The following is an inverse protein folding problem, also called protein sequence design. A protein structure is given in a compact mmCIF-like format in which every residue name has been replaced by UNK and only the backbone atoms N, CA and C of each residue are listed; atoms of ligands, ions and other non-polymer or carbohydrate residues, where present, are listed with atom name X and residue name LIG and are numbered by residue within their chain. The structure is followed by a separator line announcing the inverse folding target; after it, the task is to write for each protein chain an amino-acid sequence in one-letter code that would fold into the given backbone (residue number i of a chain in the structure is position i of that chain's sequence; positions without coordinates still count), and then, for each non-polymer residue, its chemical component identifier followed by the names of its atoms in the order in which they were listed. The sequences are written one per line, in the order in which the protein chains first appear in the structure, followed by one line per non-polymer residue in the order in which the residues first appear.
data_IF_033920563148
#
_entry.id   IF_033920563148
#
_cell.length_a   1.000
_cell.length_b   1.000
_cell.length_c   1.000
_cell.angle_alpha   90.00
_cell.angle_beta   90.00
_cell.angle_gamma   90.00
#
_symmetry.space_group_name_H-M   'P 1'
#
loop_
_entity.id
_entity.type
_entity.pdbx_description
1 polymer ?
2 polymer ?
3 non-polymer ?
4 non-polymer ?
5 non-polymer ?
6 non-polymer ?
7 water ?
#
# COMPACT_ATOMS: atom_id res chain seq x y z
N UNK A 1 -12.30 -13.36 16.69
CA UNK A 1 -10.93 -13.77 16.28
C UNK A 1 -10.90 -15.25 15.99
N UNK A 2 -11.08 -15.58 14.71
CA UNK A 2 -10.92 -16.92 14.20
C UNK A 2 -9.57 -17.53 14.64
N UNK A 3 -8.53 -16.69 14.82
CA UNK A 3 -7.15 -17.14 15.06
C UNK A 3 -6.73 -16.92 16.52
N UNK A 4 -7.71 -16.63 17.36
CA UNK A 4 -7.47 -16.33 18.78
C UNK A 4 -6.82 -17.49 19.54
N UNK A 5 -7.07 -18.74 19.10
CA UNK A 5 -6.55 -19.89 19.82
C UNK A 5 -5.21 -20.42 19.24
N UNK A 6 -4.65 -19.78 18.19
CA UNK A 6 -3.35 -20.15 17.67
C UNK A 6 -2.25 -19.23 18.21
N UNK A 7 -1.11 -19.85 18.57
CA UNK A 7 0.09 -19.18 19.05
C UNK A 7 0.52 -18.13 18.00
N UNK A 8 0.99 -16.96 18.48
CA UNK A 8 1.54 -15.92 17.62
C UNK A 8 2.59 -16.53 16.67
N UNK A 9 3.57 -17.27 17.20
CA UNK A 9 4.65 -17.77 16.38
C UNK A 9 4.14 -18.74 15.28
N UNK A 10 3.11 -19.53 15.62
CA UNK A 10 2.50 -20.49 14.65
C UNK A 10 1.82 -19.72 13.51
N UNK A 11 1.17 -18.60 13.86
CA UNK A 11 0.48 -17.78 12.87
C UNK A 11 1.53 -17.18 11.93
N UNK A 12 2.65 -16.72 12.46
CA UNK A 12 3.71 -16.17 11.60
C UNK A 12 4.28 -17.27 10.69
N UNK A 13 4.56 -18.46 11.27
CA UNK A 13 5.06 -19.65 10.49
C UNK A 13 4.09 -19.98 9.34
N UNK A 14 2.80 -19.99 9.66
CA UNK A 14 1.76 -20.35 8.69
C UNK A 14 1.58 -19.24 7.63
N UNK A 15 1.71 -17.97 8.01
CA UNK A 15 1.75 -16.88 7.02
C UNK A 15 2.86 -17.15 5.99
N UNK A 16 4.05 -17.52 6.47
CA UNK A 16 5.18 -17.79 5.59
C UNK A 16 4.90 -18.99 4.69
N UNK A 17 4.26 -20.04 5.20
CA UNK A 17 3.87 -21.20 4.37
C UNK A 17 2.83 -20.81 3.31
N UNK A 18 1.85 -20.00 3.74
CA UNK A 18 0.80 -19.53 2.87
C UNK A 18 1.38 -18.71 1.71
N UNK A 19 2.33 -17.84 2.02
CA UNK A 19 3.06 -17.11 0.97
C UNK A 19 3.65 -18.11 -0.05
N UNK A 20 4.27 -19.17 0.44
CA UNK A 20 4.96 -20.15 -0.47
C UNK A 20 3.93 -20.89 -1.35
N UNK A 21 2.75 -21.09 -0.81
CA UNK A 21 1.66 -21.80 -1.49
C UNK A 21 0.83 -20.85 -2.36
N UNK A 22 1.13 -19.56 -2.33
CA UNK A 22 0.33 -18.52 -3.02
C UNK A 22 -1.11 -18.50 -2.47
N UNK A 23 -1.29 -18.70 -1.16
CA UNK A 23 -2.62 -18.68 -0.52
C UNK A 23 -2.70 -17.37 0.24
N UNK A 24 -2.90 -16.29 -0.54
CA UNK A 24 -2.76 -14.98 0.08
C UNK A 24 -3.91 -14.64 1.03
N UNK A 25 -5.12 -15.15 0.77
CA UNK A 25 -6.23 -14.93 1.65
C UNK A 25 -5.89 -15.54 3.02
N UNK A 26 -5.37 -16.77 2.99
CA UNK A 26 -4.90 -17.43 4.26
C UNK A 26 -3.77 -16.62 4.89
N UNK A 27 -2.80 -16.19 4.08
CA UNK A 27 -1.64 -15.44 4.61
C UNK A 27 -2.13 -14.19 5.34
N UNK A 28 -3.12 -13.52 4.74
CA UNK A 28 -3.66 -12.30 5.32
C UNK A 28 -4.43 -12.62 6.60
N UNK A 29 -5.19 -13.70 6.62
CA UNK A 29 -5.92 -14.03 7.84
C UNK A 29 -4.96 -14.36 8.99
N UNK A 30 -3.89 -15.10 8.68
CA UNK A 30 -2.90 -15.49 9.66
C UNK A 30 -2.21 -14.21 10.21
N UNK A 31 -1.85 -13.29 9.33
CA UNK A 31 -1.22 -12.07 9.82
C UNK A 31 -2.21 -11.18 10.59
N UNK A 32 -3.47 -11.12 10.20
CA UNK A 32 -4.46 -10.42 11.02
C UNK A 32 -4.44 -11.00 12.44
N UNK A 33 -4.45 -12.33 12.53
CA UNK A 33 -4.43 -13.03 13.81
C UNK A 33 -3.23 -12.62 14.63
N UNK A 34 -2.06 -12.55 13.96
CA UNK A 34 -0.81 -12.20 14.63
C UNK A 34 -0.90 -10.77 15.18
N UNK A 35 -1.36 -9.81 14.37
CA UNK A 35 -1.48 -8.42 14.85
C UNK A 35 -2.43 -8.38 16.05
N UNK A 36 -3.55 -9.11 15.99
CA UNK A 36 -4.57 -9.11 17.07
C UNK A 36 -4.01 -9.70 18.38
N UNK A 37 -2.84 -10.36 18.36
CA UNK A 37 -2.15 -10.75 19.62
C UNK A 37 -1.73 -9.53 20.44
N UNK A 38 -1.64 -8.35 19.80
CA UNK A 38 -1.43 -7.09 20.55
C UNK A 38 0.04 -6.70 20.70
N UNK A 39 0.97 -7.56 20.34
CA UNK A 39 2.40 -7.19 20.36
C UNK A 39 2.75 -6.43 19.06
N UNK A 40 3.75 -5.57 19.13
CA UNK A 40 4.24 -4.87 17.96
C UNK A 40 4.77 -5.94 16.96
N UNK A 41 4.87 -5.57 15.66
CA UNK A 41 5.44 -6.38 14.64
C UNK A 41 6.90 -5.98 14.39
N UNK A 42 7.73 -7.00 14.18
CA UNK A 42 9.09 -6.87 13.61
C UNK A 42 9.04 -6.38 12.15
N UNK A 43 10.19 -5.97 11.62
CA UNK A 43 10.31 -5.59 10.23
C UNK A 43 9.78 -6.68 9.32
N UNK A 44 10.25 -7.90 9.55
CA UNK A 44 9.85 -9.04 8.73
C UNK A 44 8.33 -9.20 8.81
N UNK A 45 7.78 -9.12 10.02
CA UNK A 45 6.33 -9.33 10.23
C UNK A 45 5.49 -8.24 9.55
N UNK A 46 5.97 -6.99 9.60
CA UNK A 46 5.30 -5.90 8.91
C UNK A 46 5.25 -6.19 7.41
N UNK A 47 6.36 -6.70 6.87
CA UNK A 47 6.44 -6.99 5.47
C UNK A 47 5.49 -8.16 5.12
N UNK A 48 5.31 -9.12 6.05
CA UNK A 48 4.41 -10.23 5.77
C UNK A 48 2.97 -9.70 5.67
N UNK A 49 2.64 -8.81 6.61
CA UNK A 49 1.30 -8.23 6.71
C UNK A 49 0.97 -7.51 5.39
N UNK A 50 1.93 -6.64 4.97
CA UNK A 50 1.76 -5.81 3.81
C UNK A 50 1.64 -6.67 2.54
N UNK A 51 2.56 -7.60 2.35
CA UNK A 51 2.50 -8.48 1.17
C UNK A 51 1.17 -9.25 1.10
N UNK A 52 0.67 -9.75 2.25
CA UNK A 52 -0.53 -10.58 2.25
C UNK A 52 -1.71 -9.77 1.73
N UNK A 53 -1.94 -8.61 2.35
CA UNK A 53 -3.09 -7.79 2.01
C UNK A 53 -2.93 -7.14 0.62
N UNK A 54 -1.71 -6.79 0.21
CA UNK A 54 -1.46 -6.21 -1.12
C UNK A 54 -1.95 -7.17 -2.22
N UNK A 55 -1.71 -8.45 -1.99
CA UNK A 55 -2.01 -9.49 -2.89
C UNK A 55 -3.53 -9.68 -2.94
N UNK A 56 -4.16 -9.69 -1.77
CA UNK A 56 -5.59 -9.88 -1.72
C UNK A 56 -6.27 -8.71 -2.42
N UNK A 57 -5.92 -7.49 -2.00
CA UNK A 57 -6.60 -6.34 -2.51
C UNK A 57 -6.24 -6.13 -3.99
N UNK A 58 -5.03 -6.56 -4.40
CA UNK A 58 -4.62 -6.49 -5.80
C UNK A 58 -5.56 -7.26 -6.73
N UNK A 59 -5.89 -8.50 -6.37
CA UNK A 59 -6.87 -9.31 -7.13
C UNK A 59 -8.25 -8.63 -7.23
N UNK A 60 -8.70 -7.99 -6.15
CA UNK A 60 -10.01 -7.36 -6.12
C UNK A 60 -10.01 -6.09 -7.02
N UNK A 61 -8.92 -5.33 -6.94
CA UNK A 61 -8.79 -4.08 -7.75
C UNK A 61 -8.81 -4.47 -9.24
N UNK A 62 -8.10 -5.50 -9.60
CA UNK A 62 -8.02 -5.99 -10.97
C UNK A 62 -9.40 -6.43 -11.45
N UNK A 63 -10.09 -7.23 -10.63
CA UNK A 63 -11.44 -7.65 -10.93
C UNK A 63 -12.38 -6.45 -11.06
N UNK A 64 -12.29 -5.50 -10.13
CA UNK A 64 -13.14 -4.28 -10.13
C UNK A 64 -13.02 -3.53 -11.47
N UNK A 65 -11.78 -3.36 -11.96
CA UNK A 65 -11.51 -2.56 -13.14
C UNK A 65 -12.13 -3.26 -14.34
N UNK A 66 -11.94 -4.58 -14.43
CA UNK A 66 -12.55 -5.37 -15.50
C UNK A 66 -14.07 -5.14 -15.53
N UNK A 67 -14.72 -5.23 -14.36
CA UNK A 67 -16.18 -5.10 -14.18
C UNK A 67 -16.66 -3.67 -14.43
N UNK A 68 -15.86 -2.71 -13.99
CA UNK A 68 -16.19 -1.31 -14.16
C UNK A 68 -16.15 -0.96 -15.65
N UNK A 69 -15.19 -1.53 -16.35
CA UNK A 69 -15.00 -1.24 -17.76
C UNK A 69 -16.17 -1.80 -18.57
N UNK A 70 -16.62 -3.01 -18.24
CA UNK A 70 -17.76 -3.65 -18.90
C UNK A 70 -19.03 -2.84 -18.65
N UNK A 71 -19.18 -2.37 -17.42
CA UNK A 71 -20.33 -1.59 -16.99
C UNK A 71 -20.38 -0.28 -17.79
N UNK A 72 -19.23 0.39 -17.94
CA UNK A 72 -19.12 1.64 -18.71
C UNK A 72 -19.57 1.38 -20.16
N UNK A 73 -19.07 0.30 -20.75
CA UNK A 73 -19.43 -0.06 -22.11
C UNK A 73 -20.93 -0.30 -22.22
N UNK A 74 -21.49 -1.02 -21.24
CA UNK A 74 -22.94 -1.39 -21.20
C UNK A 74 -23.81 -0.13 -21.03
N UNK A 75 -23.20 0.94 -20.52
CA UNK A 75 -23.78 2.28 -20.47
C UNK A 75 -23.08 3.12 -21.55
N UNK A 83 -29.74 -4.86 -18.21
CA UNK A 83 -30.06 -5.61 -16.99
C UNK A 83 -29.14 -5.21 -15.86
N UNK A 84 -29.50 -5.51 -14.60
CA UNK A 84 -28.80 -4.98 -13.44
C UNK A 84 -27.53 -5.78 -13.12
N UNK A 85 -27.31 -6.89 -13.81
CA UNK A 85 -26.38 -7.91 -13.36
C UNK A 85 -24.95 -7.35 -13.31
N UNK A 86 -24.56 -6.56 -14.31
CA UNK A 86 -23.20 -6.07 -14.37
C UNK A 86 -22.93 -5.17 -13.17
N UNK A 87 -23.84 -4.21 -12.98
CA UNK A 87 -23.75 -3.30 -11.86
C UNK A 87 -23.75 -4.08 -10.54
N UNK A 88 -24.65 -5.06 -10.41
CA UNK A 88 -24.78 -5.79 -9.16
C UNK A 88 -23.46 -6.49 -8.84
N UNK A 89 -22.83 -7.08 -9.85
CA UNK A 89 -21.67 -7.88 -9.59
C UNK A 89 -20.46 -6.96 -9.34
N UNK A 90 -20.38 -5.84 -10.07
CA UNK A 90 -19.31 -4.84 -9.78
C UNK A 90 -19.47 -4.36 -8.32
N UNK A 91 -20.71 -4.06 -7.92
CA UNK A 91 -21.00 -3.67 -6.52
C UNK A 91 -20.55 -4.73 -5.51
N UNK A 92 -20.79 -6.01 -5.80
CA UNK A 92 -20.40 -7.14 -4.93
C UNK A 92 -18.89 -7.10 -4.70
N UNK A 93 -18.15 -7.00 -5.80
CA UNK A 93 -16.69 -6.99 -5.75
C UNK A 93 -16.18 -5.74 -5.04
N UNK A 94 -16.81 -4.61 -5.36
CA UNK A 94 -16.47 -3.33 -4.76
C UNK A 94 -16.65 -3.38 -3.22
N UNK A 95 -17.78 -3.93 -2.78
CA UNK A 95 -18.06 -4.07 -1.37
C UNK A 95 -16.99 -4.93 -0.68
N UNK A 96 -16.61 -6.05 -1.29
CA UNK A 96 -15.60 -6.93 -0.69
C UNK A 96 -14.25 -6.21 -0.64
N UNK A 97 -13.94 -5.45 -1.69
CA UNK A 97 -12.73 -4.62 -1.74
C UNK A 97 -12.70 -3.65 -0.56
N UNK A 98 -13.82 -2.95 -0.37
CA UNK A 98 -13.93 -1.93 0.68
C UNK A 98 -13.76 -2.60 2.05
N UNK A 99 -14.31 -3.81 2.20
CA UNK A 99 -14.16 -4.59 3.40
C UNK A 99 -12.72 -4.89 3.77
N UNK A 100 -11.91 -5.28 2.79
CA UNK A 100 -10.47 -5.56 2.98
C UNK A 100 -9.78 -4.26 3.43
N UNK A 101 -10.10 -3.13 2.76
CA UNK A 101 -9.47 -1.88 3.09
C UNK A 101 -9.86 -1.51 4.53
N UNK A 102 -11.16 -1.63 4.82
CA UNK A 102 -11.71 -1.37 6.17
C UNK A 102 -10.98 -2.21 7.23
N UNK A 103 -10.76 -3.50 6.92
CA UNK A 103 -10.07 -4.41 7.85
C UNK A 103 -8.63 -3.93 8.10
N UNK A 104 -7.92 -3.60 7.01
CA UNK A 104 -6.50 -3.22 7.15
C UNK A 104 -6.40 -1.90 7.96
N UNK A 105 -7.24 -0.93 7.60
CA UNK A 105 -7.30 0.35 8.30
C UNK A 105 -7.63 0.12 9.77
N UNK A 106 -8.52 -0.86 9.99
CA UNK A 106 -8.86 -1.36 11.35
C UNK A 106 -7.63 -1.74 12.15
N UNK A 107 -6.77 -2.57 11.55
CA UNK A 107 -5.60 -3.08 12.24
C UNK A 107 -4.61 -1.93 12.55
N UNK A 108 -4.47 -1.04 11.56
CA UNK A 108 -3.58 0.12 11.68
C UNK A 108 -4.04 1.02 12.84
N UNK A 109 -5.33 1.30 12.92
CA UNK A 109 -5.85 2.20 13.98
C UNK A 109 -6.07 1.50 15.33
N UNK A 110 -6.16 0.16 15.32
CA UNK A 110 -6.37 -0.63 16.54
C UNK A 110 -5.40 -1.82 16.61
N UNK A 111 -4.12 -1.63 16.99
CA UNK A 111 -3.56 -0.38 17.46
C UNK A 111 -2.10 -0.23 16.95
N UNK A 112 -1.89 -0.58 15.68
CA UNK A 112 -0.50 -0.63 15.12
C UNK A 112 0.14 0.75 15.14
N UNK A 113 -0.58 1.78 14.69
CA UNK A 113 0.07 3.09 14.50
C UNK A 113 0.42 3.72 15.86
N UNK A 114 -0.54 3.69 16.80
CA UNK A 114 -0.30 4.42 18.06
C UNK A 114 0.89 3.82 18.84
N UNK A 115 1.21 2.52 18.68
CA UNK A 115 2.33 1.94 19.41
C UNK A 115 3.65 1.99 18.62
N UNK A 116 3.63 2.51 17.38
CA UNK A 116 4.80 2.47 16.51
C UNK A 116 5.56 3.78 16.67
N UNK A 117 6.69 3.70 17.37
CA UNK A 117 7.50 4.87 17.76
C UNK A 117 8.73 5.07 16.89
N UNK A 118 9.30 3.97 16.39
CA UNK A 118 10.45 4.05 15.52
C UNK A 118 10.00 4.54 14.16
N UNK A 119 10.88 5.28 13.48
CA UNK A 119 10.58 5.84 12.16
C UNK A 119 10.17 4.72 11.20
N UNK A 120 10.95 3.64 11.19
CA UNK A 120 10.76 2.58 10.18
C UNK A 120 9.40 1.91 10.36
N UNK A 121 8.93 1.76 11.59
CA UNK A 121 7.59 1.20 11.79
C UNK A 121 6.48 2.25 11.56
N UNK A 122 6.64 3.42 12.17
CA UNK A 122 5.59 4.45 12.01
C UNK A 122 5.40 4.81 10.53
N UNK A 123 6.50 5.18 9.85
CA UNK A 123 6.42 5.48 8.39
C UNK A 123 5.75 4.32 7.65
N UNK A 124 6.12 3.08 7.97
CA UNK A 124 5.59 1.95 7.26
C UNK A 124 4.05 1.93 7.37
N UNK A 125 3.53 2.10 8.60
CA UNK A 125 2.13 1.93 8.86
C UNK A 125 1.37 3.11 8.25
N UNK A 126 1.95 4.32 8.34
CA UNK A 126 1.24 5.49 7.79
C UNK A 126 1.20 5.42 6.27
N UNK A 127 2.27 4.88 5.66
CA UNK A 127 2.25 4.59 4.24
C UNK A 127 1.09 3.63 3.92
N UNK A 128 0.98 2.53 4.67
CA UNK A 128 -0.09 1.57 4.43
C UNK A 128 -1.44 2.27 4.56
N UNK A 129 -1.59 3.12 5.57
CA UNK A 129 -2.87 3.84 5.77
C UNK A 129 -3.23 4.65 4.50
N UNK A 130 -2.25 5.39 3.98
CA UNK A 130 -2.41 6.14 2.73
C UNK A 130 -2.85 5.24 1.59
N UNK A 131 -2.20 4.08 1.50
CA UNK A 131 -2.42 3.12 0.42
C UNK A 131 -3.87 2.64 0.45
N UNK A 132 -4.37 2.27 1.64
CA UNK A 132 -5.70 1.63 1.73
C UNK A 132 -6.80 2.70 1.59
N UNK A 133 -6.56 3.94 2.01
CA UNK A 133 -7.47 5.04 1.68
C UNK A 133 -7.44 5.33 0.17
N UNK A 134 -6.25 5.25 -0.43
CA UNK A 134 -6.14 5.39 -1.90
C UNK A 134 -7.00 4.32 -2.60
N UNK A 135 -6.89 3.07 -2.16
CA UNK A 135 -7.70 2.00 -2.80
C UNK A 135 -9.21 2.31 -2.62
N UNK A 136 -9.61 2.78 -1.45
CA UNK A 136 -11.03 3.19 -1.30
C UNK A 136 -11.34 4.30 -2.30
N UNK A 137 -10.43 5.27 -2.40
CA UNK A 137 -10.66 6.45 -3.25
C UNK A 137 -10.85 6.04 -4.71
N UNK A 138 -10.14 4.98 -5.12
CA UNK A 138 -10.19 4.51 -6.50
C UNK A 138 -11.61 4.10 -6.87
N UNK A 139 -12.42 3.64 -5.91
CA UNK A 139 -13.79 3.18 -6.20
C UNK A 139 -14.84 4.14 -5.64
N UNK A 140 -14.43 5.21 -4.95
CA UNK A 140 -15.39 6.12 -4.33
C UNK A 140 -16.12 6.96 -5.38
N UNK A 141 -17.43 7.17 -5.25
CA UNK A 141 -18.15 8.05 -6.19
C UNK A 141 -19.12 9.04 -5.52
N UNK A 142 -19.24 9.01 -4.18
CA UNK A 142 -20.33 9.69 -3.43
C UNK A 142 -19.82 10.86 -2.60
N UNK A 143 -20.56 11.21 -1.54
CA UNK A 143 -20.33 12.45 -0.76
C UNK A 143 -19.13 12.30 0.20
N UNK A 144 -18.54 11.12 0.36
CA UNK A 144 -17.32 11.01 1.20
C UNK A 144 -16.03 10.90 0.37
N UNK A 145 -16.09 11.01 -0.97
CA UNK A 145 -14.90 10.83 -1.80
C UNK A 145 -13.83 11.83 -1.36
N UNK A 146 -14.23 13.09 -1.19
CA UNK A 146 -13.27 14.13 -0.89
C UNK A 146 -12.58 13.84 0.44
N UNK A 147 -13.35 13.35 1.41
CA UNK A 147 -12.80 13.07 2.74
C UNK A 147 -11.92 11.82 2.66
N UNK A 148 -12.27 10.85 1.83
CA UNK A 148 -11.45 9.63 1.70
C UNK A 148 -10.10 10.02 1.12
N UNK A 149 -10.15 10.89 0.10
CA UNK A 149 -8.95 11.36 -0.57
C UNK A 149 -8.09 12.13 0.43
N UNK A 150 -8.75 12.94 1.26
CA UNK A 150 -7.99 13.78 2.19
C UNK A 150 -7.37 12.90 3.28
N UNK A 151 -8.07 11.83 3.68
CA UNK A 151 -7.53 10.84 4.60
C UNK A 151 -6.25 10.20 4.02
N UNK A 152 -6.28 9.82 2.73
CA UNK A 152 -5.08 9.28 2.09
C UNK A 152 -3.97 10.33 2.14
N UNK A 153 -4.24 11.54 1.69
CA UNK A 153 -3.22 12.64 1.71
C UNK A 153 -2.64 12.85 3.12
N UNK A 154 -3.49 12.96 4.08
CA UNK A 154 -3.09 13.21 5.43
C UNK A 154 -2.08 12.16 5.95
N UNK A 155 -2.40 10.90 5.71
CA UNK A 155 -1.57 9.76 6.13
C UNK A 155 -0.21 9.86 5.43
N UNK A 156 -0.26 10.00 4.10
CA UNK A 156 0.98 10.08 3.30
C UNK A 156 1.85 11.25 3.78
N UNK A 157 1.20 12.37 4.10
CA UNK A 157 1.94 13.59 4.38
C UNK A 157 2.68 13.44 5.71
N UNK A 158 2.03 12.84 6.72
CA UNK A 158 2.66 12.60 8.04
C UNK A 158 3.83 11.64 7.85
N UNK A 159 3.63 10.60 7.05
CA UNK A 159 4.69 9.65 6.75
C UNK A 159 5.85 10.38 6.09
N UNK A 160 5.52 11.27 5.14
CA UNK A 160 6.59 11.94 4.40
C UNK A 160 7.40 12.84 5.36
N UNK A 161 6.69 13.54 6.25
CA UNK A 161 7.37 14.50 7.16
C UNK A 161 8.33 13.72 8.06
N UNK A 162 7.87 12.57 8.58
CA UNK A 162 8.70 11.75 9.47
C UNK A 162 9.90 11.22 8.69
N UNK A 163 9.65 10.74 7.46
CA UNK A 163 10.66 10.05 6.65
C UNK A 163 11.79 11.03 6.28
N UNK A 164 11.42 12.26 5.96
CA UNK A 164 12.35 13.27 5.58
C UNK A 164 13.23 13.64 6.78
N UNK A 165 12.67 13.65 7.99
CA UNK A 165 13.40 14.06 9.18
C UNK A 165 14.26 12.90 9.71
N UNK A 166 13.81 11.64 9.58
CA UNK A 166 14.41 10.53 10.34
C UNK A 166 15.14 9.48 9.49
N UNK A 167 14.98 9.49 8.17
CA UNK A 167 15.54 8.44 7.36
C UNK A 167 16.38 9.06 6.27
N UNK A 168 17.43 8.36 5.77
CA UNK A 168 18.17 8.80 4.60
C UNK A 168 17.34 8.71 3.32
N UNK A 169 17.68 9.56 2.33
CA UNK A 169 16.95 9.62 1.06
C UNK A 169 16.87 8.30 0.29
N UNK A 170 17.80 7.38 0.58
CA UNK A 170 17.84 6.10 -0.10
C UNK A 170 17.08 5.05 0.68
N UNK A 171 16.57 5.40 1.87
CA UNK A 171 15.87 4.40 2.70
C UNK A 171 14.72 3.79 1.90
N UNK A 172 14.68 2.47 1.65
CA UNK A 172 13.67 1.87 0.77
C UNK A 172 12.22 2.17 1.19
N UNK A 173 11.98 2.28 2.48
CA UNK A 173 10.63 2.60 2.98
C UNK A 173 10.26 4.02 2.52
N UNK A 174 11.16 4.96 2.76
CA UNK A 174 11.00 6.37 2.34
C UNK A 174 10.74 6.43 0.83
N UNK A 175 11.48 5.63 0.06
CA UNK A 175 11.40 5.65 -1.42
C UNK A 175 10.06 5.11 -1.89
N UNK A 176 9.61 4.03 -1.28
CA UNK A 176 8.29 3.40 -1.61
C UNK A 176 7.11 4.30 -1.27
N UNK A 177 7.23 5.03 -0.16
CA UNK A 177 6.27 6.04 0.22
C UNK A 177 6.19 7.14 -0.84
N UNK A 178 7.35 7.68 -1.24
CA UNK A 178 7.37 8.78 -2.20
C UNK A 178 6.77 8.29 -3.52
N UNK A 179 7.13 7.10 -3.95
CA UNK A 179 6.52 6.47 -5.16
C UNK A 179 4.99 6.48 -5.09
N UNK A 180 4.44 5.95 -4.00
CA UNK A 180 3.01 5.80 -3.87
C UNK A 180 2.30 7.14 -3.71
N UNK A 181 2.91 8.08 -2.96
CA UNK A 181 2.36 9.42 -2.80
C UNK A 181 2.37 10.12 -4.14
N UNK A 182 3.44 9.93 -4.91
CA UNK A 182 3.54 10.48 -6.24
C UNK A 182 2.33 10.01 -7.09
N UNK A 183 2.03 8.71 -7.07
CA UNK A 183 0.87 8.12 -7.84
C UNK A 183 -0.46 8.66 -7.30
N UNK A 184 -0.58 8.79 -5.98
CA UNK A 184 -1.72 9.46 -5.36
C UNK A 184 -1.95 10.84 -6.00
N UNK A 185 -0.88 11.66 -6.05
CA UNK A 185 -0.98 13.01 -6.63
C UNK A 185 -1.44 12.93 -8.08
N UNK A 186 -0.83 12.04 -8.86
CA UNK A 186 -1.08 12.03 -10.25
C UNK A 186 -2.53 11.67 -10.58
N UNK A 187 -3.06 10.65 -9.93
CA UNK A 187 -4.23 9.95 -10.35
C UNK A 187 -5.44 10.14 -9.42
N UNK A 188 -5.20 10.51 -8.16
CA UNK A 188 -6.26 10.60 -7.18
C UNK A 188 -6.57 12.08 -6.89
N UNK A 189 -5.51 12.86 -6.69
CA UNK A 189 -5.62 14.31 -6.40
C UNK A 189 -5.63 15.13 -7.70
N UNK A 190 -5.49 14.48 -8.83
CA UNK A 190 -5.44 15.13 -10.14
C UNK A 190 -4.39 16.27 -10.10
N UNK A 191 -3.20 15.95 -9.57
CA UNK A 191 -2.11 16.89 -9.43
C UNK A 191 -0.88 16.35 -10.16
N UNK A 192 -0.89 16.22 -11.51
CA UNK A 192 0.22 15.55 -12.18
C UNK A 192 1.54 16.31 -11.98
N UNK A 193 1.52 17.62 -11.84
CA UNK A 193 2.81 18.36 -11.70
C UNK A 193 3.44 18.06 -10.34
N UNK A 194 2.61 18.01 -9.30
CA UNK A 194 3.08 17.62 -8.00
C UNK A 194 3.69 16.21 -8.06
N UNK A 195 3.01 15.28 -8.75
CA UNK A 195 3.45 13.88 -8.87
C UNK A 195 4.84 13.82 -9.52
N UNK A 196 5.00 14.58 -10.60
CA UNK A 196 6.25 14.63 -11.32
C UNK A 196 7.37 15.24 -10.45
N UNK A 197 7.11 16.35 -9.77
CA UNK A 197 8.09 17.02 -8.93
C UNK A 197 8.54 16.10 -7.80
N UNK A 198 7.57 15.42 -7.18
CA UNK A 198 7.92 14.53 -6.07
C UNK A 198 8.82 13.39 -6.57
N UNK A 199 8.46 12.74 -7.68
CA UNK A 199 9.16 11.57 -8.22
C UNK A 199 10.58 11.97 -8.61
N UNK A 200 10.72 13.13 -9.24
CA UNK A 200 12.01 13.60 -9.72
C UNK A 200 12.90 13.97 -8.54
N UNK A 201 12.37 14.76 -7.62
CA UNK A 201 13.14 15.19 -6.47
C UNK A 201 13.60 13.97 -5.63
N UNK A 202 12.70 13.00 -5.48
CA UNK A 202 12.99 11.79 -4.74
C UNK A 202 14.09 10.98 -5.42
N UNK A 203 14.00 10.85 -6.72
CA UNK A 203 15.02 10.10 -7.47
C UNK A 203 16.43 10.76 -7.34
N UNK A 204 16.48 12.07 -7.54
CA UNK A 204 17.72 12.84 -7.54
C UNK A 204 18.37 12.81 -6.15
N UNK A 205 17.58 12.95 -5.10
CA UNK A 205 18.13 12.95 -3.76
C UNK A 205 18.63 11.54 -3.39
N UNK A 206 17.94 10.49 -3.87
CA UNK A 206 18.38 9.13 -3.68
C UNK A 206 19.70 8.90 -4.44
N UNK A 207 19.71 9.28 -5.72
CA UNK A 207 20.91 9.09 -6.55
C UNK A 207 22.15 9.65 -5.82
N UNK A 208 22.00 10.84 -5.21
CA UNK A 208 23.14 11.55 -4.60
C UNK A 208 23.59 10.91 -3.30
N UNK A 209 22.81 9.94 -2.79
CA UNK A 209 23.14 9.32 -1.53
C UNK A 209 23.61 7.86 -1.69
N UNK A 210 23.51 7.31 -2.89
CA UNK A 210 23.84 5.92 -3.14
C UNK A 210 25.30 5.64 -2.72
N UNK A 211 26.17 6.67 -2.75
CA UNK A 211 27.63 6.52 -2.52
C UNK A 211 27.88 5.99 -1.09
N UNK A 212 26.88 6.16 -0.20
CA UNK A 212 27.03 5.88 1.24
C UNK A 212 26.74 4.42 1.56
N UNK A 213 26.19 3.67 0.58
CA UNK A 213 25.56 2.39 0.81
C UNK A 213 26.57 1.26 0.54
N UNK A 214 26.33 0.14 1.23
CA UNK A 214 26.78 -1.17 0.83
C UNK A 214 26.09 -1.63 -0.47
N UNK A 215 26.68 -2.67 -1.08
CA UNK A 215 26.17 -3.29 -2.30
C UNK A 215 24.74 -3.79 -2.11
N UNK A 216 24.48 -4.49 -1.00
CA UNK A 216 23.16 -5.01 -0.68
C UNK A 216 22.10 -3.88 -0.59
N UNK A 217 22.42 -2.79 0.11
CA UNK A 217 21.52 -1.64 0.28
C UNK A 217 21.32 -0.93 -1.06
N UNK A 218 22.42 -0.78 -1.81
CA UNK A 218 22.40 -0.14 -3.11
C UNK A 218 21.36 -0.83 -4.00
N UNK A 219 21.39 -2.16 -4.02
CA UNK A 219 20.44 -2.97 -4.77
C UNK A 219 19.00 -2.64 -4.34
N UNK A 220 18.76 -2.58 -3.03
CA UNK A 220 17.40 -2.34 -2.51
C UNK A 220 16.85 -0.99 -3.00
N UNK A 221 17.69 0.05 -2.90
CA UNK A 221 17.31 1.43 -3.22
C UNK A 221 17.08 1.62 -4.73
N UNK A 222 18.02 1.11 -5.54
CA UNK A 222 17.98 1.30 -7.00
C UNK A 222 16.76 0.56 -7.58
N UNK A 223 16.37 -0.56 -6.99
CA UNK A 223 15.14 -1.22 -7.42
C UNK A 223 13.95 -0.22 -7.36
N UNK A 224 13.80 0.51 -6.23
CA UNK A 224 12.64 1.37 -6.10
C UNK A 224 12.84 2.64 -6.91
N UNK A 225 14.09 3.09 -7.02
CA UNK A 225 14.37 4.24 -7.87
C UNK A 225 13.96 3.95 -9.32
N UNK A 226 14.06 2.70 -9.78
CA UNK A 226 13.69 2.41 -11.15
C UNK A 226 12.17 2.55 -11.36
N UNK A 227 11.40 2.25 -10.30
CA UNK A 227 9.94 2.42 -10.36
C UNK A 227 9.57 3.91 -10.53
N UNK A 228 10.25 4.78 -9.79
CA UNK A 228 10.07 6.24 -9.90
C UNK A 228 10.38 6.69 -11.34
N UNK A 229 11.50 6.21 -11.87
CA UNK A 229 11.90 6.41 -13.28
C UNK A 229 10.82 5.90 -14.24
N UNK A 230 10.32 4.68 -14.01
CA UNK A 230 9.32 4.10 -14.89
C UNK A 230 8.11 5.02 -14.99
N UNK A 231 7.68 5.57 -13.85
CA UNK A 231 6.53 6.46 -13.82
C UNK A 231 6.90 7.78 -14.52
N UNK A 232 8.03 8.37 -14.20
CA UNK A 232 8.41 9.62 -14.86
C UNK A 232 8.41 9.46 -16.38
N UNK A 233 8.86 8.29 -16.88
CA UNK A 233 8.92 8.06 -18.33
C UNK A 233 7.52 8.13 -18.95
N UNK A 234 6.52 7.58 -18.23
CA UNK A 234 5.16 7.59 -18.77
C UNK A 234 4.58 8.99 -18.66
N UNK A 235 5.02 9.75 -17.63
CA UNK A 235 4.42 11.02 -17.27
C UNK A 235 4.96 12.21 -18.08
N UNK A 236 6.13 12.07 -18.73
CA UNK A 236 6.91 13.26 -19.26
C UNK A 236 7.57 13.01 -20.63
N UNK B 1 -7.29 -0.08 -17.58
CA UNK B 1 -6.67 1.20 -17.17
C UNK B 1 -5.15 0.98 -17.18
N UNK B 2 -4.41 2.01 -17.64
CA UNK B 2 -2.95 2.09 -17.42
C UNK B 2 -2.74 2.28 -15.90
N UNK B 3 -2.13 1.28 -15.23
CA UNK B 3 -1.76 1.38 -13.80
C UNK B 3 -0.29 1.79 -13.68
N UNK B 4 0.00 2.77 -12.82
CA UNK B 4 1.38 3.25 -12.61
C UNK B 4 2.07 2.35 -11.58
N UNK B 5 3.41 2.42 -11.53
CA UNK B 5 4.21 1.63 -10.60
C UNK B 5 3.96 2.14 -9.19
N UNK B 6 3.55 1.23 -8.28
CA UNK B 6 3.48 1.51 -6.87
C UNK B 6 4.25 0.40 -6.17
N UNK B 7 4.52 0.60 -4.89
CA UNK B 7 5.41 -0.24 -4.10
C UNK B 7 4.82 -1.67 -3.94
N UNK B 8 5.71 -2.68 -3.92
CA UNK B 8 5.36 -4.03 -3.50
C UNK B 8 4.69 -4.82 -4.61
N UNK B 9 4.07 -5.98 -4.31
CA UNK B 9 3.60 -6.88 -5.36
C UNK B 9 2.62 -6.20 -6.32
N UNK B 10 2.88 -6.40 -7.61
CA UNK B 10 2.01 -6.01 -8.72
C UNK B 10 0.95 -7.10 -8.84
N UNK B 11 0.03 -7.05 -7.88
CA UNK B 11 -0.94 -8.08 -7.57
C UNK B 11 -2.26 -7.80 -8.31
N UNK B 12 -2.37 -6.59 -8.86
CA UNK B 12 -3.54 -6.27 -9.65
C UNK B 12 -3.10 -6.36 -11.11
X LIG C 1 3.87 21.58 -16.54
X LIG D 1 -23.82 -10.24 -7.55
X LIG E 1 -30.61 -2.17 -15.08
X LIG E 1 -31.91 -2.81 -15.01
X LIG E 1 -30.32 -1.38 -13.81
X LIG E 1 -31.11 -1.91 -12.73
X LIG E 1 -28.84 -1.35 -13.36
X LIG E 1 -27.84 -1.30 -14.38
X LIG F 1 12.52 -7.35 2.06
X LIG F 1 10.86 -5.69 0.59
X LIG F 1 12.81 -10.43 5.63
X LIG F 1 13.82 -9.08 7.86
X LIG F 1 12.96 -8.43 7.02
X LIG F 1 9.71 -10.54 4.28
X LIG F 1 10.68 -9.10 3.97
X LIG F 1 10.52 -8.73 2.63
X LIG F 1 9.69 -9.58 1.92
X LIG F 1 9.13 -10.66 2.67
X LIG F 1 8.20 -11.72 2.12
X LIG F 1 7.48 -11.48 1.10
X LIG F 1 8.14 -13.02 2.80
X LIG F 1 11.11 -7.62 1.98
X LIG F 1 13.04 -6.30 1.41
X LIG F 1 12.22 -5.45 0.66
X LIG F 1 10.32 -6.78 1.25
X LIG F 1 11.48 -8.40 4.99
X LIG F 1 12.42 -9.13 5.87
X LIG F 1 13.68 -11.08 6.47
X LIG F 1 14.20 -10.40 7.60
X LIG G 1 -15.06 3.73 3.19
X LIG G 1 -16.36 1.36 3.68
X LIG G 1 -13.24 7.88 5.45
X LIG G 1 -15.29 9.66 5.94
X LIG G 1 -15.58 8.39 5.57
X LIG G 1 -12.99 5.30 7.08
X LIG G 1 -14.09 5.01 5.72
X LIG G 1 -14.15 3.61 5.48
X LIG G 1 -13.36 2.86 6.34
X LIG G 1 -12.63 3.61 7.31
X LIG G 1 -11.73 3.06 8.39
X LIG G 1 -10.78 3.90 9.09
X LIG G 1 -11.82 1.83 8.78
X LIG G 1 -14.93 3.06 4.45
X LIG G 1 -15.80 3.21 2.22
X LIG G 1 -16.48 2.01 2.46
X LIG G 1 -15.58 1.90 4.66
X LIG G 1 -14.81 6.09 4.98
X LIG G 1 -14.51 7.47 5.33
X LIG G 1 -12.92 9.16 5.80
X LIG G 1 -13.97 10.09 6.08
#
# INVERSE_FOLDING_TARGET
GAMGSMERASLIQKAKLAEQAERYEDMAAFMKGAVEKGEELSCEERNLLSVAYKNVVGGQRAAWRVLSSIEQKSNEEGSEEKGPEVREYREKVETELQGVCDTVLGLLDSHLIKEAGDAESRVFYLKMKGDYYRYLAEVATGDDKKRIIDSARSAYQEAMDISKKEMPPTNPIRLGLALNFSVFHYEIANSPEEAISLAKTTFDEAMADLHTLSEDSYKDSTLIMQLLRDNLTLWTADNAGEEGGEAPQEPQS
KLMFKTEGPDSD
MG MG
CL CL
GOL C1 O1 C2 O2 C3 O3
K6Z C10 C13 C17 C20 C21 S01 C02 C03 C04 C05 C06 N07 N08 C09 C11 C12 C14 N15 C16 C18 C19
K6Z C10 C13 C17 C20 C21 S01 C02 C03 C04 C05 C06 N07 N08 C09 C11 C12 C14 N15 C16 C18 C19
#
